data_IF_040556861016
#
_entry.id   IF_040556861016
#
_cell.length_a   1.000
_cell.length_b   1.000
_cell.length_c   1.000
_cell.angle_alpha   90.00
_cell.angle_beta   90.00
_cell.angle_gamma   90.00
#
_symmetry.space_group_name_H-M   'P 1'
#
loop_
_entity.id
_entity.type
_entity.pdbx_description
1 polymer ?
#
# COMPACT_ATOMS: atom_id res chain seq x y z
N UNK A 1 5.37 14.46 -6.73
CA UNK A 1 5.05 13.44 -6.04
C UNK A 1 5.46 13.73 -4.61
N UNK A 2 4.88 13.21 -3.55
CA UNK A 2 4.68 13.24 -2.05
C UNK A 2 5.35 12.16 -1.56
N UNK A 3 6.66 11.81 -0.88
CA UNK A 3 6.98 10.81 -0.33
C UNK A 3 6.16 10.11 1.37
N UNK A 4 6.00 9.38 1.70
CA UNK A 4 5.89 9.07 2.81
C UNK A 4 7.03 8.84 3.60
N UNK A 5 7.19 8.84 5.27
CA UNK A 5 8.16 8.23 6.23
C UNK A 5 8.56 6.92 5.28
N UNK A 6 10.20 6.23 5.95
CA UNK A 6 10.26 5.02 5.30
C UNK A 6 9.41 4.10 6.69
N UNK A 7 9.10 3.04 6.42
CA UNK A 7 8.65 1.99 6.91
C UNK A 7 8.96 0.51 7.83
N UNK A 8 9.30 0.47 8.64
CA UNK A 8 10.14 -0.70 8.73
C UNK A 8 8.73 -2.62 8.04
N UNK A 9 9.26 -3.63 7.83
CA UNK A 9 8.55 -4.68 7.53
C UNK A 9 9.22 -5.88 8.41
N UNK A 10 8.33 -5.75 9.41
CA UNK A 10 8.33 -6.87 10.37
C UNK A 10 7.72 -8.18 9.82
N UNK A 11 8.00 -9.22 10.99
CA UNK A 11 7.46 -10.29 10.97
C UNK A 11 6.14 -10.57 11.54
N UNK A 12 6.14 -9.90 12.63
CA UNK A 12 4.98 -10.26 13.67
C UNK A 12 3.93 -9.35 12.70
N UNK A 13 3.98 -8.37 11.89
CA UNK A 13 2.97 -7.56 11.20
C UNK A 13 2.40 -8.33 9.94
N UNK A 14 3.19 -9.12 9.25
CA UNK A 14 2.83 -10.32 8.27
C UNK A 14 2.26 -11.11 8.38
N UNK A 15 2.09 -11.59 9.74
CA UNK A 15 1.97 -12.67 10.68
C UNK A 15 0.89 -12.29 10.72
N UNK A 16 0.31 -10.92 11.26
CA UNK A 16 -1.45 -10.66 11.76
C UNK A 16 -1.97 -10.51 10.75
N UNK A 17 -1.20 -10.26 9.54
CA UNK A 17 -2.25 -10.00 8.13
C UNK A 17 -2.69 -11.12 7.93
N UNK A 18 -1.80 -12.53 7.84
CA UNK A 18 -2.11 -13.37 7.66
C UNK A 18 -3.20 -14.00 8.14
N UNK A 19 -3.42 -14.02 9.93
CA UNK A 19 -4.52 -14.19 10.43
C UNK A 19 -5.51 -13.61 10.28
N UNK A 20 -5.46 -12.70 9.70
CA UNK A 20 -6.88 -11.16 9.60
C UNK A 20 -7.67 -11.86 8.11
N UNK A 21 -6.33 -12.44 7.40
CA UNK A 21 -6.81 -12.48 6.04
C UNK A 21 -6.99 -14.44 5.41
N UNK A 22 -6.80 -15.08 6.95
CA UNK A 22 -6.33 -16.65 6.32
C UNK A 22 -5.36 -16.72 5.51
N UNK A 23 -4.38 -16.19 4.72
CA UNK A 23 -3.58 -15.92 3.66
C UNK A 23 -2.03 -16.76 4.78
N UNK A 24 -2.42 -18.16 5.02
CA UNK A 24 -1.27 -18.43 5.78
C UNK A 24 0.23 -18.93 5.02
N UNK A 25 0.28 -18.38 3.91
CA UNK A 25 1.11 -19.32 3.36
C UNK A 25 2.52 -19.21 3.67
N UNK A 26 3.47 -20.35 3.28
CA UNK A 26 4.39 -20.56 4.27
C UNK A 26 5.60 -19.15 3.78
N UNK A 27 5.53 -18.62 2.40
CA UNK A 27 6.21 -17.65 2.09
C UNK A 27 6.28 -16.49 2.84
N UNK A 28 5.32 -16.35 3.33
CA UNK A 28 4.66 -15.03 4.09
C UNK A 28 5.30 -15.41 5.89
N UNK A 29 4.93 -17.20 6.40
CA UNK A 29 4.21 -17.18 7.47
C UNK A 29 5.39 -17.86 8.39
N UNK A 30 6.38 -18.71 7.78
CA UNK A 30 7.55 -19.83 8.04
C UNK A 30 8.91 -19.39 7.72
N UNK A 31 9.69 -18.35 8.45
CA UNK A 31 10.90 -18.20 8.59
C UNK A 31 12.27 -19.14 8.42
N UNK A 32 11.67 -20.05 9.12
CA UNK A 32 12.56 -21.19 9.44
C UNK A 32 12.76 -22.13 7.50
N UNK A 33 11.36 -22.31 7.41
CA UNK A 33 11.60 -23.49 6.00
C UNK A 33 12.09 -22.08 4.83
N UNK A 34 11.51 -20.54 4.84
CA UNK A 34 11.97 -19.31 3.80
C UNK A 34 13.64 -19.29 4.07
N UNK A 35 14.07 -19.47 4.96
CA UNK A 35 15.78 -19.92 5.44
C UNK A 35 16.47 -20.56 3.91
N UNK A 36 15.31 -21.62 3.86
CA UNK A 36 16.30 -22.70 3.29
C UNK A 36 15.63 -22.78 1.55
N UNK A 37 14.42 -23.04 1.78
CA UNK A 37 13.54 -22.90 0.32
C UNK A 37 13.06 -21.61 -0.44
N UNK A 38 12.86 -20.64 0.46
CA UNK A 38 12.78 -19.30 -0.43
C UNK A 38 13.98 -19.00 -1.66
N UNK A 39 13.55 -18.45 -2.55
CA UNK A 39 14.47 -18.13 -3.75
C UNK A 39 14.63 -16.53 -3.02
N UNK A 40 14.42 -16.20 -1.93
CA UNK A 40 14.53 -15.15 -1.20
C UNK A 40 15.22 -14.70 -0.02
N UNK A 41 15.87 -15.99 -0.14
CA UNK A 41 16.36 -16.31 1.70
C UNK A 41 15.88 -15.86 3.24
N UNK A 42 14.32 -15.34 2.61
CA UNK A 42 14.03 -15.33 4.08
C UNK A 42 12.24 -14.99 3.60
N UNK A 43 11.20 -15.08 4.65
CA UNK A 43 9.92 -14.59 3.93
C UNK A 43 9.40 -13.28 3.38
N UNK A 44 8.68 -12.81 3.03
CA UNK A 44 8.37 -11.73 2.26
C UNK A 44 6.94 -11.35 2.27
N UNK A 45 7.01 -10.01 2.50
CA UNK A 45 5.34 -9.37 2.73
C UNK A 45 4.55 -9.96 1.78
N UNK A 46 3.16 -10.04 2.05
CA UNK A 46 2.03 -10.40 1.33
C UNK A 46 1.86 -8.93 -0.22
N UNK A 47 1.24 -9.48 -0.99
CA UNK A 47 1.33 -8.57 -1.77
C UNK A 47 -0.33 -7.61 -1.67
N UNK A 48 -1.30 -8.35 -0.86
CA UNK A 48 -2.40 -7.77 -0.31
C UNK A 48 -2.25 -6.84 0.56
N UNK A 49 -1.44 -6.95 1.68
CA UNK A 49 -0.87 -6.35 3.14
C UNK A 49 -0.11 -5.04 2.35
N UNK A 50 1.19 -5.10 1.15
CA UNK A 50 1.37 -4.07 0.53
C UNK A 50 0.40 -3.09 -0.11
N UNK A 51 -0.82 -3.70 -0.54
CA UNK A 51 -1.80 -2.65 -0.99
C UNK A 51 -3.21 -2.09 -0.27
N UNK A 52 -2.79 -2.27 1.05
CA UNK A 52 -3.68 -2.34 2.15
C UNK A 52 -3.17 -0.84 2.58
N UNK A 53 -1.78 -1.09 2.93
CA UNK A 53 -0.97 -0.10 3.35
C UNK A 53 -0.70 1.37 2.83
N UNK A 54 -1.76 1.50 1.21
CA UNK A 54 -1.92 2.59 0.63
C UNK A 54 -2.43 3.45 1.26
N UNK A 55 -3.77 2.76 2.35
CA UNK A 55 -4.51 4.21 3.00
C UNK A 55 -3.43 4.64 4.38
N UNK A 56 -2.50 3.61 4.71
CA UNK A 56 -1.48 4.58 5.76
C UNK A 56 -0.94 5.59 5.41
N UNK A 57 0.13 5.36 4.00
CA UNK A 57 0.60 6.04 3.69
C UNK A 57 0.39 7.42 2.73
N UNK A 58 -0.90 7.00 1.64
CA UNK A 58 -1.62 7.96 2.04
C UNK A 58 -2.18 9.39 2.87
N UNK A 59 -2.65 9.06 4.37
CA UNK A 59 -2.52 9.83 5.87
C UNK A 59 -0.90 10.86 5.93
N UNK A 60 -0.05 10.39 5.76
CA UNK A 60 1.07 10.94 5.26
C UNK A 60 1.82 11.72 4.61
N UNK A 61 0.87 11.96 3.57
CA UNK A 61 0.69 12.84 2.05
C UNK A 61 -0.70 14.26 2.07
N UNK A 62 -1.11 14.14 3.46
CA UNK A 62 -2.33 15.33 3.67
C UNK A 62 -1.97 16.42 3.40
N UNK A 63 -2.16 17.44 2.65
CA UNK A 63 -3.60 17.33 2.28
C UNK A 63 -3.58 16.88 0.71
N UNK A 64 -2.94 16.81 -0.18
CA UNK A 64 -2.30 16.21 -1.37
C UNK A 64 -3.52 15.19 -1.69
N UNK A 65 -3.53 14.23 -1.21
CA UNK A 65 -4.23 12.51 -0.96
C UNK A 65 -5.61 12.45 -0.45
N UNK A 66 -6.06 14.02 0.31
CA UNK A 66 -7.17 14.00 1.01
C UNK A 66 -7.61 15.21 1.29
N UNK A 67 -8.91 15.95 0.26
CA UNK A 67 -9.20 16.62 0.41
C UNK A 67 -9.21 17.42 1.49
N UNK A 68 -9.19 18.90 1.64
CA UNK A 68 -9.82 19.40 2.40
C UNK A 68 -11.37 19.41 3.07
N UNK A 69 -11.84 19.52 4.32
CA UNK A 69 -13.12 19.29 4.75
C UNK A 69 -14.12 18.10 4.32
N UNK A 70 -13.23 17.46 3.86
CA UNK A 70 -14.22 16.25 3.75
C UNK A 70 -14.53 15.04 5.13
N UNK A 71 -15.59 14.58 4.89
CA UNK A 71 -16.14 14.07 6.32
C UNK A 71 -15.61 12.27 6.19
N UNK A 72 -15.61 11.43 5.06
CA UNK A 72 -15.11 10.37 4.72
C UNK A 72 -14.60 10.43 3.84
N UNK A 73 -13.52 8.88 3.80
CA UNK A 73 -13.40 8.51 2.44
C UNK A 73 -13.21 7.18 2.27
N UNK A 74 -13.90 6.44 1.07
CA UNK A 74 -14.07 5.33 0.64
C UNK A 74 -12.94 4.70 -0.34
N UNK A 75 -12.73 3.81 0.00
CA UNK A 75 -12.06 3.33 -0.74
C UNK A 75 -12.58 2.20 -2.13
N UNK A 76 -12.83 3.50 -3.09
CA UNK A 76 -13.71 3.33 -4.25
C UNK A 76 -13.02 1.73 -5.23
N UNK A 77 -11.61 1.51 -5.25
CA UNK A 77 -11.41 0.63 -6.16
C UNK A 77 -9.53 0.53 -6.59
N UNK A 78 -9.56 0.45 -7.17
CA UNK A 78 -7.90 -0.31 -7.62
C UNK A 78 -7.79 -0.27 -8.87
N UNK A 79 -6.49 0.80 -10.14
CA UNK A 79 -6.71 0.13 -11.37
C UNK A 79 -5.12 0.28 -11.49
N UNK A 80 -4.87 -0.85 -12.33
CA UNK A 80 -3.82 -0.72 -12.73
C UNK A 80 -2.59 -1.48 -11.69
N UNK A 81 -2.97 -2.31 -10.83
CA UNK A 81 -2.18 -2.83 -9.69
C UNK A 81 -1.33 -3.70 -10.13
N UNK A 82 0.37 -3.89 -9.54
CA UNK A 82 1.51 -4.62 -10.48
C UNK A 82 2.18 -4.76 -8.85
N UNK A 83 2.50 -5.97 -8.74
CA UNK A 83 3.86 -6.31 -7.85
C UNK A 83 4.55 -6.66 -8.39
N UNK A 84 5.77 -6.29 -8.37
CA UNK A 84 7.32 -5.85 -9.44
C UNK A 84 8.08 -6.75 -8.88
N UNK A 85 8.71 -6.29 -7.46
CA UNK A 85 9.54 -6.87 -6.83
C UNK A 85 8.77 -7.44 -5.30
N UNK A 86 9.68 -8.69 -4.58
CA UNK A 86 9.26 -8.79 -3.35
C UNK A 86 9.69 -7.93 -2.37
N UNK A 87 9.47 -7.75 -1.70
CA UNK A 87 9.78 -7.01 -0.13
C UNK A 87 9.88 -8.55 0.87
N UNK A 88 11.10 -8.52 1.37
CA UNK A 88 11.59 -9.42 2.26
C UNK A 88 11.27 -8.57 3.62
N UNK A 89 11.21 -8.96 4.52
CA UNK A 89 11.14 -9.27 6.05
C UNK A 89 12.68 -8.64 6.24
N UNK A 90 12.51 -7.67 7.48
CA UNK A 90 13.29 -6.57 8.14
C UNK A 90 14.00 -5.37 6.48
N UNK A 91 13.81 -5.80 5.51
CA UNK A 91 13.24 -4.25 4.90
C UNK A 91 12.82 -3.21 5.11
N UNK A 92 12.88 -1.99 4.59
CA UNK A 92 12.01 -0.58 4.59
C UNK A 92 11.82 -0.54 3.54
N UNK A 93 9.91 0.26 3.60
CA UNK A 93 9.49 0.50 2.54
C UNK A 93 9.44 2.10 2.47
N UNK A 94 8.93 2.72 1.53
CA UNK A 94 7.88 3.89 1.09
C UNK A 94 7.42 3.95 -0.03
N UNK A 95 6.63 5.04 0.27
CA UNK A 95 5.72 5.16 -0.90
C UNK A 95 5.71 6.70 -1.46
N UNK A 96 5.53 6.96 -2.55
CA UNK A 96 5.36 7.59 -3.43
C UNK A 96 4.35 7.49 -3.88
N UNK A 97 3.68 9.03 -4.15
CA UNK A 97 2.41 9.52 -4.34
C UNK A 97 1.89 10.64 -5.26
N UNK A 98 1.53 9.86 -5.85
CA UNK A 98 0.78 11.32 -7.14
C UNK A 98 -0.58 11.00 -7.52
N UNK A 99 -1.13 12.76 -7.04
CA UNK A 99 -2.81 13.34 -7.46
C UNK A 99 -2.58 13.00 -9.09
N UNK A 100 -3.57 12.42 -10.06
CA UNK A 100 -3.77 12.09 -11.00
C UNK A 100 -5.06 13.10 -11.33
N UNK A 101 -5.89 12.63 -11.01
CA UNK A 101 -6.88 13.56 -11.43
C UNK A 101 -8.36 13.84 -10.13
N UNK A 102 -9.15 14.64 -10.11
CA UNK A 102 -10.04 14.63 -9.19
C UNK A 102 -11.41 15.00 -9.86
N UNK A 103 -12.55 14.45 -9.56
CA UNK A 103 -13.91 14.21 -10.81
C UNK A 103 -15.33 14.17 -10.07
N UNK A 104 -16.05 15.13 -9.50
CA UNK A 104 -17.20 15.46 -8.78
C UNK A 104 -18.02 14.11 -9.38
N UNK A 105 -18.54 13.63 -8.23
CA UNK A 105 -20.00 12.97 -8.33
C UNK A 105 -20.95 12.65 -7.44
N UNK A 106 -21.92 13.74 -8.33
CA UNK A 106 -22.98 14.29 -7.33
C UNK A 106 -22.67 15.24 -6.81
N UNK A 107 -24.24 15.73 -6.07
CA UNK A 107 -23.74 16.64 -4.75
C UNK A 107 -22.32 15.78 -3.74
N UNK A 108 -22.07 17.10 -3.15
CA UNK A 108 -21.07 17.23 -1.83
C UNK A 108 -20.02 15.65 -2.18
N UNK A 109 -19.69 15.55 -3.18
CA UNK A 109 -18.64 14.55 -3.25
C UNK A 109 -17.78 14.12 -4.56
N UNK A 110 -16.41 13.98 -4.58
CA UNK A 110 -15.33 13.92 -5.56
C UNK A 110 -14.87 12.35 -5.54
N UNK A 111 -14.51 11.88 -6.93
CA UNK A 111 -13.88 11.03 -6.73
C UNK A 111 -12.29 10.82 -6.95
N UNK A 112 -11.56 10.91 -6.18
CA UNK A 112 -9.78 11.29 -6.72
C UNK A 112 -9.57 10.02 -7.14
N UNK A 113 -8.33 9.88 -8.34
CA UNK A 113 -7.38 9.43 -8.42
C UNK A 113 -6.24 9.69 -8.06
N UNK A 114 -5.21 8.62 -7.80
CA UNK A 114 -4.25 8.66 -7.70
C UNK A 114 -2.85 7.77 -8.05
N UNK A 115 -2.26 8.18 -8.47
CA UNK A 115 -0.80 7.50 -8.40
C UNK A 115 0.16 6.50 -7.18
N UNK A 116 0.47 5.46 -7.23
CA UNK A 116 1.30 5.25 -6.11
C UNK A 116 2.14 4.44 -6.53
N UNK A 117 2.97 4.25 -5.83
CA UNK A 117 5.11 3.42 -6.47
C UNK A 117 4.88 3.29 -5.00
N UNK A 118 5.59 2.13 -4.40
CA UNK A 118 6.03 1.45 -3.21
C UNK A 118 7.49 0.92 -3.77
N UNK A 119 8.54 1.81 -3.14
CA UNK A 119 10.16 0.98 -3.41
C UNK A 119 10.51 0.67 -1.71
N UNK A 120 11.57 -0.36 -1.99
CA UNK A 120 12.13 -1.11 -1.19
C UNK A 120 13.16 -0.54 -0.91
N UNK A 121 13.81 -0.33 0.11
CA UNK A 121 14.90 0.40 0.18
C UNK A 121 16.21 -0.53 -0.14
N UNK A 122 16.78 0.13 -1.24
CA UNK A 122 18.12 -0.46 -2.25
C UNK A 122 17.75 -1.46 -3.26
N UNK A 123 16.65 -0.99 -3.23
CA UNK A 123 16.05 -1.66 -4.69
C UNK A 123 16.01 -0.60 -5.66
N UNK A 124 16.28 -1.07 -6.91
CA UNK A 124 16.12 -0.14 -8.19
C UNK A 124 14.74 -0.30 -8.70
N UNK A 125 14.05 -1.46 -8.68
CA UNK A 125 12.67 -2.13 -9.46
C UNK A 125 11.88 -1.45 -8.12
N UNK A 126 10.55 -1.01 -8.35
CA UNK A 126 9.59 -0.36 -7.23
C UNK A 126 9.22 -2.04 -7.00
N UNK A 127 8.36 -2.16 -5.30
CA UNK A 127 7.71 -3.26 -5.13
C UNK A 127 6.26 -3.32 -5.72
N UNK A 128 5.99 -2.32 -5.53
CA UNK A 128 4.80 -2.38 -6.10
C UNK A 128 4.35 -0.78 -7.09
N UNK A 129 3.35 -0.99 -8.21
CA UNK A 129 3.07 0.11 -8.94
C UNK A 129 1.00 0.26 -8.77
N UNK A 130 0.33 0.91 -8.18
CA UNK A 130 -0.88 0.88 -8.34
C UNK A 130 -1.46 2.57 -8.76
N UNK A 131 -2.56 2.19 -9.19
CA UNK A 131 -3.49 3.63 -9.57
C UNK A 131 -4.89 3.31 -8.04
N UNK A 132 -4.95 4.31 -7.30
CA UNK A 132 -6.24 4.28 -6.52
C UNK A 132 -7.20 4.88 -6.71
N UNK A 133 -8.46 4.78 -6.52
CA UNK A 133 -9.83 5.38 -6.75
C UNK A 133 -10.55 5.79 -5.27
N UNK A 134 -10.28 6.76 -4.32
CA UNK A 134 -10.91 7.02 -3.49
C UNK A 134 -12.14 8.23 -3.76
N UNK A 135 -13.72 7.50 -3.35
CA UNK A 135 -14.35 8.56 -2.90
C UNK A 135 -14.56 9.24 -2.22
N UNK A 136 -14.62 10.83 -1.49
CA UNK A 136 -14.70 11.54 -0.72
C UNK A 136 -16.22 12.04 -0.59
N UNK A 137 -16.85 12.11 0.29
CA UNK A 137 -17.68 12.69 0.97
C UNK A 137 -17.80 13.87 1.79
N UNK A 138 -18.14 15.25 1.61
CA UNK A 138 -18.32 16.75 1.97
C UNK A 138 -19.71 16.79 3.42
N UNK A 139 -19.86 17.34 3.90
CA UNK A 139 -21.18 18.13 4.75
C UNK A 139 -22.02 18.56 3.19
N UNK A 140 -23.33 18.99 3.71
CA UNK A 140 -24.42 19.35 2.99
C UNK A 140 -23.81 20.96 2.69
#
# INVERSE_FOLDING_TARGET
MKSSEWLDVEQDTILQFADCTMDRDWLHTDPDRASVDSPFGTTIAHGFWTVSMLTCFSRQMIPTQYPEGMLYGLNYGLDRVRFMSPIPIRSRIRCHGQLLNIVPRGENRCLVRSKFEIEVEGQEKPAMSAERLCLFGFPE
#
